data_IF_434893152682
#
_entry.id   IF_434893152682
#
_cell.length_a   1.000
_cell.length_b   1.000
_cell.length_c   1.000
_cell.angle_alpha   90.00
_cell.angle_beta   90.00
_cell.angle_gamma   90.00
#
_symmetry.space_group_name_H-M   'P 1'
#
loop_
_entity.id
_entity.type
_entity.pdbx_description
1 polymer ?
#
# COMPACT_ATOMS: atom_id res chain seq x y z
N UNK A 1 -1.03 29.25 -19.48
CA UNK A 1 -1.99 27.72 -19.76
C UNK A 1 -2.42 27.49 -17.86
N UNK A 2 -1.39 27.97 -17.24
CA UNK A 2 -1.74 26.98 -15.85
C UNK A 2 -2.54 27.69 -15.13
N UNK A 3 -4.00 27.30 -14.99
CA UNK A 3 -4.86 28.17 -13.96
C UNK A 3 -6.06 29.08 -14.70
N UNK A 4 -6.22 28.12 -15.46
CA UNK A 4 -7.43 28.42 -16.00
C UNK A 4 -8.75 26.99 -15.66
N UNK A 5 -9.22 25.94 -15.51
CA UNK A 5 -9.31 25.39 -15.15
C UNK A 5 -8.89 24.36 -13.58
N UNK A 6 -9.75 24.08 -12.76
CA UNK A 6 -9.35 23.15 -11.71
C UNK A 6 -10.43 21.93 -11.76
N UNK A 7 -10.62 21.32 -12.97
CA UNK A 7 -11.09 20.36 -13.12
C UNK A 7 -11.01 19.52 -14.47
N UNK A 8 -10.62 18.32 -14.37
CA UNK A 8 -10.32 17.39 -15.41
C UNK A 8 -11.85 17.17 -16.57
N UNK A 9 -12.16 17.88 -17.94
CA UNK A 9 -12.89 18.01 -18.41
C UNK A 9 -13.22 17.15 -19.46
N UNK A 10 -12.36 15.93 -19.81
CA UNK A 10 -12.90 14.79 -20.50
C UNK A 10 -11.73 13.63 -20.23
N UNK A 11 -12.38 12.63 -20.82
CA UNK A 11 -11.52 11.13 -20.02
C UNK A 11 -12.19 10.77 -21.51
N UNK A 12 -10.87 9.48 -22.13
CA UNK A 12 -11.06 9.24 -23.14
C UNK A 12 -12.43 7.82 -22.68
N UNK A 13 -12.39 7.28 -21.71
CA UNK A 13 -13.96 6.50 -21.71
C UNK A 13 -14.30 6.43 -20.42
N UNK A 14 -15.54 7.17 -20.24
CA UNK A 14 -15.97 7.70 -18.78
C UNK A 14 -16.57 6.15 -18.17
N UNK A 15 -16.92 4.66 -19.14
CA UNK A 15 -16.91 3.38 -18.31
C UNK A 15 -15.54 3.09 -17.77
N UNK A 16 -14.52 3.92 -18.18
CA UNK A 16 -13.59 3.19 -17.35
C UNK A 16 -13.17 3.77 -16.07
N UNK A 17 -13.80 5.05 -15.62
CA UNK A 17 -13.27 5.61 -14.35
C UNK A 17 -13.87 4.59 -13.02
N UNK A 18 -13.11 4.86 -12.45
CA UNK A 18 -13.49 3.53 -11.34
C UNK A 18 -13.63 4.76 -9.86
N UNK A 19 -12.84 5.91 -9.65
CA UNK A 19 -13.33 6.96 -8.63
C UNK A 19 -14.77 7.33 -8.75
N UNK A 20 -15.16 7.05 -7.85
CA UNK A 20 -16.86 7.89 -7.63
C UNK A 20 -16.60 9.62 -7.70
N UNK A 21 -15.56 10.10 -7.24
CA UNK A 21 -15.43 11.18 -6.96
C UNK A 21 -15.13 12.62 -7.77
N UNK A 22 -15.82 12.11 -9.08
CA UNK A 22 -15.57 12.66 -10.64
C UNK A 22 -16.56 13.90 -9.67
N UNK A 23 -16.46 15.24 -10.46
CA UNK A 23 -17.89 16.19 -10.15
C UNK A 23 -19.12 16.08 -11.40
N UNK A 24 -20.30 16.00 -11.21
CA UNK A 24 -21.45 15.68 -11.24
C UNK A 24 -21.46 16.33 -12.89
N UNK A 25 -21.34 15.34 -14.06
CA UNK A 25 -21.26 16.18 -15.16
C UNK A 25 -19.88 16.50 -15.95
N UNK A 26 -18.93 16.50 -15.02
CA UNK A 26 -17.57 16.27 -15.24
C UNK A 26 -16.83 15.43 -14.77
N UNK A 27 -15.81 14.40 -15.72
CA UNK A 27 -15.42 14.18 -16.94
C UNK A 27 -16.42 13.52 -17.94
N UNK A 28 -16.51 14.45 -19.15
CA UNK A 28 -17.36 14.29 -19.89
C UNK A 28 -16.15 12.95 -21.09
N UNK A 29 -16.89 11.89 -21.84
CA UNK A 29 -15.80 11.20 -22.72
C UNK A 29 -15.73 12.29 -23.78
N UNK A 30 -14.28 11.67 -24.22
CA UNK A 30 -13.64 12.43 -25.22
C UNK A 30 -14.38 12.36 -26.63
N UNK A 31 -14.56 12.94 -27.16
CA UNK A 31 -14.73 12.76 -28.74
C UNK A 31 -14.57 13.52 -29.73
N UNK A 32 -13.28 14.37 -29.32
CA UNK A 32 -13.55 15.58 -30.57
C UNK A 32 -11.57 16.20 -29.46
N UNK A 33 -10.66 15.78 -30.62
CA UNK A 33 -9.34 16.33 -29.66
C UNK A 33 -9.41 17.75 -30.18
N UNK A 34 -10.11 18.41 -30.46
CA UNK A 34 -9.90 19.96 -30.71
C UNK A 34 -10.42 20.63 -29.38
N UNK A 35 -11.14 19.73 -28.25
CA UNK A 35 -11.47 20.37 -27.25
C UNK A 35 -10.77 20.69 -26.05
N UNK A 36 -9.03 20.10 -25.96
CA UNK A 36 -8.41 19.87 -24.74
C UNK A 36 -7.22 20.49 -24.85
N UNK A 37 -6.45 21.59 -24.30
CA UNK A 37 -5.19 22.03 -24.24
C UNK A 37 -4.04 20.87 -24.12
N UNK A 38 -4.25 20.15 -23.01
CA UNK A 38 -3.30 19.22 -22.69
C UNK A 38 -4.46 18.33 -22.68
N UNK A 39 -3.43 16.95 -22.36
CA UNK A 39 -3.61 15.27 -22.37
C UNK A 39 -2.69 15.00 -21.60
N UNK A 40 -3.53 13.98 -20.61
CA UNK A 40 -2.27 13.26 -19.85
C UNK A 40 -2.12 11.66 -19.50
N UNK A 41 -1.06 11.25 -20.20
CA UNK A 41 -0.72 10.30 -20.78
C UNK A 41 0.17 9.41 -19.95
N UNK A 42 0.58 7.48 -20.01
CA UNK A 42 1.12 7.00 -19.26
C UNK A 42 2.48 6.46 -20.23
N UNK A 43 2.26 6.55 -21.35
CA UNK A 43 3.62 6.59 -22.47
C UNK A 43 3.84 7.88 -22.73
N UNK A 44 4.87 8.00 -23.45
CA UNK A 44 5.68 9.08 -23.89
C UNK A 44 4.62 9.19 -25.29
N UNK A 45 4.55 9.60 -25.74
CA UNK A 45 3.97 10.25 -27.59
C UNK A 45 4.79 11.30 -28.12
N UNK A 46 6.05 11.32 -28.17
CA UNK A 46 6.48 12.74 -29.85
C UNK A 46 5.32 13.31 -30.71
N UNK A 47 4.80 12.58 -30.82
CA UNK A 47 3.37 13.09 -31.77
C UNK A 47 2.61 14.01 -31.47
N UNK A 48 2.40 14.33 -30.25
CA UNK A 48 1.48 14.86 -29.97
C UNK A 48 1.75 15.99 -29.01
N UNK A 49 1.57 16.39 -29.31
CA UNK A 49 2.51 18.10 -28.78
C UNK A 49 1.28 18.85 -27.71
N UNK A 50 0.30 18.15 -27.25
CA UNK A 50 -0.57 18.43 -26.36
C UNK A 50 -0.35 17.16 -25.26
N UNK A 51 0.22 16.40 -25.34
CA UNK A 51 0.90 15.20 -24.18
C UNK A 51 1.67 15.39 -23.42
N UNK A 52 0.91 15.30 -21.91
CA UNK A 52 1.66 15.36 -20.63
C UNK A 52 1.81 14.17 -20.23
N UNK A 53 3.10 13.38 -20.47
CA UNK A 53 2.94 12.08 -19.80
C UNK A 53 3.60 12.46 -18.73
N UNK A 54 3.29 11.33 -17.65
CA UNK A 54 3.68 10.79 -16.33
C UNK A 54 3.16 9.75 -16.00
N UNK A 55 4.47 8.31 -15.76
CA UNK A 55 4.44 7.32 -15.48
C UNK A 55 4.20 6.97 -14.35
N UNK A 56 3.25 7.15 -13.29
CA UNK A 56 2.89 6.82 -11.64
C UNK A 56 3.52 5.18 -11.37
N UNK A 57 3.19 4.45 -12.75
CA UNK A 57 3.08 3.20 -12.23
C UNK A 57 4.61 2.75 -12.69
N UNK A 58 5.28 2.72 -13.57
CA UNK A 58 6.35 2.31 -14.22
C UNK A 58 7.70 2.69 -12.90
N UNK A 59 7.41 3.59 -12.23
CA UNK A 59 8.62 4.00 -11.31
C UNK A 59 8.89 2.76 -10.35
N UNK A 60 9.58 2.05 -10.15
CA UNK A 60 9.73 0.82 -9.32
C UNK A 60 10.29 1.92 -7.97
N UNK A 61 9.68 2.45 -7.30
CA UNK A 61 10.28 2.95 -5.76
C UNK A 61 9.56 2.96 -4.76
N UNK A 62 10.11 3.71 -3.79
CA UNK A 62 9.19 3.41 -2.68
C UNK A 62 7.50 3.91 -2.45
N UNK A 63 6.59 3.43 -1.84
CA UNK A 63 5.02 3.59 -2.26
C UNK A 63 4.40 5.05 -2.33
N UNK A 64 5.49 5.90 -1.47
CA UNK A 64 5.03 7.37 -1.49
C UNK A 64 5.48 8.04 -2.80
N UNK A 65 6.17 7.55 -2.97
CA UNK A 65 7.16 8.16 -4.88
C UNK A 65 6.28 8.44 -5.56
N UNK A 66 5.15 6.97 -5.70
CA UNK A 66 4.29 6.95 -6.90
C UNK A 66 2.97 7.84 -6.53
N UNK A 67 2.44 7.93 -5.09
CA UNK A 67 1.70 8.93 -4.80
C UNK A 67 2.28 10.62 -5.19
N UNK A 68 3.40 11.22 -5.17
CA UNK A 68 3.86 12.10 -5.39
C UNK A 68 3.71 12.80 -6.60
N UNK A 69 3.36 11.91 -7.55
CA UNK A 69 2.66 12.41 -8.66
C UNK A 69 1.31 13.49 -9.28
N UNK A 70 0.34 13.57 -7.54
CA UNK A 70 -0.35 14.08 -7.72
C UNK A 70 0.22 15.64 -7.49
N UNK A 71 1.41 16.05 -7.03
CA UNK A 71 1.89 17.49 -7.04
C UNK A 71 2.12 17.90 -8.14
N UNK A 72 2.63 17.13 -9.53
CA UNK A 72 2.48 17.47 -10.44
C UNK A 72 1.36 17.94 -11.40
N UNK A 73 0.88 16.51 -11.17
CA UNK A 73 -0.31 17.45 -11.83
C UNK A 73 -1.19 18.33 -11.43
N UNK A 74 -0.75 18.69 -9.97
CA UNK A 74 -1.93 19.74 -9.64
C UNK A 74 -1.45 21.11 -10.00
N UNK A 75 0.09 21.28 -10.80
CA UNK A 75 0.34 22.74 -11.09
C UNK A 75 -0.35 22.87 -12.72
N UNK A 76 -1.12 21.87 -13.35
CA UNK A 76 -2.28 22.12 -14.75
C UNK A 76 -3.34 22.87 -14.05
N UNK A 77 -3.83 22.21 -12.92
CA UNK A 77 -4.94 22.87 -12.10
C UNK A 77 -4.91 24.18 -11.52
N UNK A 78 -3.72 24.77 -10.80
CA UNK A 78 -3.50 25.43 -9.64
C UNK A 78 -3.71 25.03 -8.86
N UNK A 79 -3.89 24.20 -8.45
CA UNK A 79 -4.42 23.05 -6.79
C UNK A 79 -3.33 22.55 -6.00
N UNK A 80 -2.06 23.32 -6.15
CA UNK A 80 -0.68 22.64 -5.87
C UNK A 80 -0.82 23.22 -3.92
N UNK A 81 -1.27 23.69 -3.19
CA UNK A 81 -1.83 23.61 -2.13
C UNK A 81 -2.89 22.22 -1.96
N UNK A 82 -3.74 21.94 -2.42
CA UNK A 82 -4.40 20.89 -2.61
C UNK A 82 -3.83 19.56 -2.37
N UNK A 83 -2.77 19.48 -3.24
CA UNK A 83 -2.38 18.34 -3.98
C UNK A 83 -1.09 18.28 -2.57
N UNK A 84 -0.37 18.85 -2.08
CA UNK A 84 0.36 19.38 -1.03
C UNK A 84 -0.09 18.52 0.40
N UNK A 85 -1.12 19.50 0.72
CA UNK A 85 -2.12 18.89 1.63
C UNK A 85 -2.24 17.97 1.50
N UNK A 86 -3.31 17.32 0.80
CA UNK A 86 -3.74 15.46 0.30
C UNK A 86 -2.59 14.80 0.38
N UNK A 87 -1.40 14.92 -0.29
CA UNK A 87 0.09 14.42 0.01
C UNK A 87 0.65 13.93 1.21
N UNK A 88 0.98 14.99 2.10
CA UNK A 88 1.02 14.78 3.23
C UNK A 88 0.50 14.18 4.15
N UNK A 89 -1.04 14.72 4.11
CA UNK A 89 -2.31 13.73 5.24
C UNK A 89 -2.12 12.33 4.83
N UNK A 90 -1.63 11.96 3.06
CA UNK A 90 -1.51 10.40 2.65
C UNK A 90 -0.15 9.91 3.71
N UNK A 91 1.04 10.41 3.21
CA UNK A 91 1.99 10.06 4.09
C UNK A 91 2.48 10.20 5.76
N UNK A 92 1.39 10.93 6.25
CA UNK A 92 1.02 11.21 7.61
C UNK A 92 0.22 9.77 8.15
N UNK A 93 -0.46 9.83 7.54
CA UNK A 93 -1.62 7.89 7.52
C UNK A 93 -0.54 6.27 7.86
N UNK A 94 -0.15 6.43 6.26
CA UNK A 94 1.09 5.28 6.06
C UNK A 94 1.99 5.34 6.93
N UNK A 95 2.76 6.25 7.42
CA UNK A 95 4.01 6.68 8.33
C UNK A 95 3.39 5.63 10.03
N UNK A 96 1.82 6.39 10.28
CA UNK A 96 1.32 6.28 10.98
C UNK A 96 1.38 4.89 11.49
N UNK A 97 0.99 3.99 10.62
CA UNK A 97 0.34 2.50 10.00
C UNK A 97 1.37 1.96 10.37
N UNK A 98 2.50 2.10 9.53
CA UNK A 98 3.91 2.02 9.33
C UNK A 98 4.28 1.52 11.22
N UNK A 99 4.33 2.81 11.97
CA UNK A 99 4.67 2.78 13.25
C UNK A 99 4.38 1.91 14.33
N UNK A 100 2.48 1.93 13.80
CA UNK A 100 2.18 0.98 14.71
C UNK A 100 2.13 -0.57 14.58
N UNK A 101 2.32 -0.91 13.36
CA UNK A 101 2.65 -2.80 12.50
C UNK A 101 4.03 -2.94 13.12
N UNK A 102 5.02 -2.18 13.36
CA UNK A 102 6.14 -2.38 13.18
C UNK A 102 6.65 -3.47 14.23
N UNK A 103 6.15 -3.09 15.08
CA UNK A 103 6.81 -4.27 16.30
C UNK A 103 5.23 -5.71 16.34
N UNK A 104 5.27 -5.95 15.46
CA UNK A 104 4.49 -7.23 15.00
C UNK A 104 4.99 -8.24 15.21
N UNK A 105 4.69 -9.35 15.93
CA UNK A 105 5.56 -10.62 15.93
C UNK A 105 4.69 -11.86 16.40
N UNK A 106 5.07 -12.88 15.30
CA UNK A 106 5.96 -12.91 14.44
C UNK A 106 4.69 -12.66 12.95
N UNK A 107 5.79 -12.25 12.37
CA UNK A 107 5.53 -11.55 10.46
C UNK A 107 5.30 -12.55 9.61
N UNK A 108 3.85 -12.75 8.78
CA UNK A 108 3.48 -13.80 7.70
C UNK A 108 4.63 -13.08 6.80
N UNK A 109 5.03 -14.38 6.20
CA UNK A 109 5.83 -14.76 4.58
C UNK A 109 4.54 -14.35 3.82
N UNK A 110 4.96 -13.15 2.85
CA UNK A 110 3.58 -13.07 1.73
C UNK A 110 4.24 -13.02 0.61
N UNK A 111 4.19 -13.86 -0.42
CA UNK A 111 4.13 -13.65 -1.89
C UNK A 111 3.14 -12.84 -2.59
N UNK A 112 3.77 -12.30 -3.71
CA UNK A 112 3.17 -11.11 -4.35
C UNK A 112 4.02 -11.64 -6.05
N UNK A 113 2.90 -12.11 -6.20
CA UNK A 113 3.15 -12.60 -7.96
C UNK A 113 2.50 -11.62 -9.04
N UNK A 114 3.10 -11.67 -9.95
CA UNK A 114 2.75 -11.36 -11.15
C UNK A 114 2.88 -11.93 -12.85
N UNK A 115 2.32 -12.31 -13.33
CA UNK A 115 2.19 -12.62 -14.90
C UNK A 115 3.04 -11.47 -15.55
N UNK A 116 4.35 -12.35 -15.61
CA UNK A 116 4.94 -10.70 -16.34
C UNK A 116 5.00 -11.42 -18.09
N UNK A 117 4.79 -12.63 -18.38
CA UNK A 117 4.59 -13.00 -19.55
C UNK A 117 3.73 -14.42 -19.79
N UNK A 118 3.79 -14.76 -20.86
CA UNK A 118 2.55 -16.43 -21.25
C UNK A 118 3.36 -17.48 -20.48
N UNK A 119 4.92 -17.43 -20.11
CA UNK A 119 5.26 -18.50 -19.34
C UNK A 119 5.87 -17.83 -18.24
N UNK A 120 6.15 -17.14 -17.97
CA UNK A 120 7.10 -16.38 -17.09
C UNK A 120 6.50 -15.31 -16.01
N UNK A 121 6.87 -15.43 -14.60
CA UNK A 121 6.05 -15.08 -13.47
C UNK A 121 7.24 -14.22 -12.76
N UNK A 122 6.89 -13.39 -11.77
CA UNK A 122 7.96 -12.45 -11.14
C UNK A 122 7.29 -12.51 -9.37
N UNK A 123 8.00 -12.95 -8.64
CA UNK A 123 7.41 -13.09 -7.06
C UNK A 123 8.49 -12.08 -6.60
N UNK A 124 7.24 -11.26 -5.11
CA UNK A 124 7.79 -9.69 -4.50
C UNK A 124 9.40 -9.39 -5.47
N UNK A 125 8.80 -8.50 -7.00
CA UNK A 125 9.93 -8.25 -7.30
C UNK A 125 9.93 -6.53 -7.34
N UNK A 126 11.45 -6.07 -7.59
CA UNK A 126 10.42 -4.42 -6.99
C UNK A 126 10.69 -4.33 -5.76
N UNK A 127 11.34 -2.74 -5.53
CA UNK A 127 10.97 -1.87 -4.88
C UNK A 127 9.74 -1.47 -4.01
N UNK A 128 8.81 -1.36 -4.88
CA UNK A 128 7.38 -0.74 -4.61
C UNK A 128 6.74 -2.32 -3.77
N UNK A 129 6.71 -3.35 -4.23
CA UNK A 129 6.05 -4.58 -3.49
C UNK A 129 6.61 -4.82 -2.38
N UNK A 130 7.99 -4.96 -2.23
CA UNK A 130 8.51 -5.73 -1.25
C UNK A 130 8.52 -4.61 0.09
N UNK A 131 8.67 -2.89 -0.40
CA UNK A 131 8.58 -1.95 1.17
C UNK A 131 7.91 -1.87 1.50
N UNK A 132 6.16 -2.11 0.20
CA UNK A 132 4.72 -2.06 0.59
C UNK A 132 4.49 -3.39 1.44
N UNK A 133 5.11 -4.70 1.30
CA UNK A 133 5.02 -5.85 2.37
C UNK A 133 5.27 -5.42 3.51
N UNK A 134 6.80 -4.98 3.63
CA UNK A 134 7.53 -5.20 4.41
C UNK A 134 6.41 -4.10 5.79
N UNK A 135 6.00 -2.96 5.15
CA UNK A 135 5.78 -1.92 5.59
C UNK A 135 4.21 -2.18 6.33
N UNK A 136 3.69 -2.92 6.07
CA UNK A 136 2.33 -3.86 6.15
C UNK A 136 2.79 -4.26 7.22
N UNK A 137 3.41 -4.71 7.56
CA UNK A 137 3.73 -5.66 8.98
C UNK A 137 3.97 -7.25 8.08
N UNK A 138 4.75 -7.67 7.02
CA UNK A 138 4.95 -8.89 6.29
C UNK A 138 6.58 -9.18 6.56
N UNK A 139 6.73 -10.36 6.01
CA UNK A 139 8.42 -10.76 5.32
C UNK A 139 7.82 -10.90 4.03
N UNK A 140 8.09 -9.96 2.80
CA UNK A 140 8.01 -10.44 1.62
C UNK A 140 9.24 -11.41 1.01
N UNK A 141 8.44 -12.50 0.55
CA UNK A 141 9.60 -13.81 -0.47
C UNK A 141 10.79 -12.77 -0.65
N UNK A 142 11.10 -13.79 -1.28
CA UNK A 142 12.82 -13.81 -1.90
C UNK A 142 12.18 -13.15 -3.54
N UNK A 143 13.22 -12.36 -3.50
CA UNK A 143 12.62 -11.96 -5.33
C UNK A 143 12.97 -12.89 -6.21
N UNK A 144 11.72 -12.89 -6.91
CA UNK A 144 12.34 -13.73 -8.02
C UNK A 144 11.88 -13.21 -9.33
N UNK A 145 12.80 -13.24 -10.71
CA UNK A 145 11.58 -12.55 -11.60
C UNK A 145 12.08 -13.62 -13.08
N UNK A 146 11.21 -14.22 -14.25
CA UNK A 146 11.26 -14.72 -14.98
C UNK A 146 11.39 -16.25 -15.05
N UNK A 147 10.52 -16.53 -13.69
CA UNK A 147 10.13 -18.22 -13.32
C UNK A 147 9.16 -18.87 -13.55
N UNK A 148 9.26 -20.01 -14.39
CA UNK A 148 8.39 -20.81 -14.83
C UNK A 148 7.26 -21.05 -13.75
N UNK A 149 5.94 -21.76 -14.34
CA UNK A 149 4.65 -22.10 -13.59
C UNK A 149 5.21 -23.14 -12.25
N UNK A 150 6.21 -23.77 -13.28
CA UNK A 150 6.79 -25.30 -11.87
C UNK A 150 7.65 -24.53 -10.91
N UNK A 151 8.51 -23.57 -11.36
CA UNK A 151 9.21 -22.96 -10.27
C UNK A 151 8.53 -22.19 -9.22
N UNK A 152 7.66 -21.39 -10.22
CA UNK A 152 7.12 -20.56 -9.30
C UNK A 152 6.27 -21.11 -8.45
N UNK A 153 5.50 -22.31 -8.46
CA UNK A 153 4.81 -22.78 -7.63
C UNK A 153 5.42 -23.60 -5.88
N UNK A 154 6.53 -23.94 -6.87
CA UNK A 154 7.85 -24.69 -5.65
C UNK A 154 8.81 -23.44 -5.13
N UNK A 155 8.65 -22.21 -5.27
CA UNK A 155 8.63 -21.28 -4.42
C UNK A 155 7.70 -20.49 -3.21
N UNK A 156 6.25 -20.42 -4.10
CA UNK A 156 5.16 -20.37 -3.44
C UNK A 156 4.66 -21.42 -2.38
N UNK A 157 5.24 -22.77 -1.97
CA UNK A 157 5.27 -23.58 -0.65
C UNK A 157 5.57 -23.31 0.41
N UNK A 158 6.75 -21.94 0.68
CA UNK A 158 6.36 -21.14 2.14
C UNK A 158 6.34 -20.18 2.10
N UNK A 159 4.93 -19.71 1.42
CA UNK A 159 4.24 -18.57 2.05
C UNK A 159 3.20 -18.86 2.85
N UNK A 160 2.24 -17.89 3.83
CA UNK A 160 2.02 -17.73 4.36
C UNK A 160 0.54 -17.78 3.63
N UNK A 161 0.33 -16.95 2.69
CA UNK A 161 -0.37 -16.34 1.72
C UNK A 161 0.23 -15.77 0.55
N UNK A 162 -0.94 -15.82 -0.64
CA UNK A 162 -0.02 -15.60 -1.85
C UNK A 162 -1.31 -13.80 -2.29
N UNK A 163 -1.07 -12.91 -3.09
CA UNK A 163 -1.32 -12.02 -3.37
C UNK A 163 -0.92 -12.03 -4.89
N UNK A 164 -2.13 -11.92 -5.73
CA UNK A 164 -1.79 -11.85 -7.47
C UNK A 164 -2.13 -11.10 -7.91
N UNK A 165 -1.53 -10.30 -8.68
CA UNK A 165 -1.58 -8.71 -9.04
C UNK A 165 -1.60 -9.05 -10.56
N UNK A 166 -1.99 -10.26 -11.46
CA UNK A 166 -1.96 -10.64 -12.90
C UNK A 166 -2.50 -9.69 -12.97
N UNK A 167 -2.62 -8.87 -14.40
CA UNK A 167 -3.66 -7.98 -15.10
C UNK A 167 -4.50 -9.09 -15.66
N UNK A 168 -5.94 -9.04 -15.77
CA UNK A 168 -6.68 -10.36 -16.45
C UNK A 168 -8.06 -9.90 -16.51
N UNK A 169 -8.72 -10.49 -17.60
CA UNK A 169 -10.30 -9.74 -17.93
C UNK A 169 -11.10 -11.00 -17.14
N UNK A 170 -12.48 -10.41 -16.48
CA UNK A 170 -13.05 -11.53 -16.19
C UNK A 170 -13.20 -11.52 -14.72
N UNK A 171 -14.30 -12.50 -13.56
CA UNK A 171 -14.14 -12.72 -12.61
C UNK A 171 -13.68 -14.20 -12.34
N UNK A 172 -12.33 -13.73 -11.81
CA UNK A 172 -11.51 -15.21 -11.39
C UNK A 172 -12.07 -15.31 -9.59
N UNK A 173 -13.04 -16.69 -9.63
CA UNK A 173 -12.52 -17.29 -8.35
C UNK A 173 -11.54 -18.81 -8.23
N UNK A 174 -11.75 -19.37 -7.16
CA UNK A 174 -10.83 -20.26 -6.97
C UNK A 174 -10.65 -21.03 -7.48
N UNK A 175 -12.22 -21.93 -8.34
CA UNK A 175 -11.51 -22.80 -8.95
C UNK A 175 -10.88 -22.62 -10.54
N UNK A 176 -10.98 -21.50 -10.71
CA UNK A 176 -10.39 -21.56 -12.18
C UNK A 176 -8.43 -20.85 -11.60
N UNK A 177 -8.32 -19.70 -10.50
CA UNK A 177 -7.00 -19.67 -9.96
C UNK A 177 -6.57 -21.25 -10.02
N UNK A 178 -7.11 -22.29 -9.22
CA UNK A 178 -6.76 -23.60 -9.08
C UNK A 178 -6.45 -24.11 -10.56
N UNK A 179 -7.45 -23.79 -11.07
CA UNK A 179 -6.91 -24.70 -12.73
C UNK A 179 -5.69 -24.36 -13.51
N UNK A 180 -5.32 -22.86 -13.30
CA UNK A 180 -4.42 -22.28 -13.82
C UNK A 180 -2.89 -22.69 -13.33
N UNK A 181 -2.89 -22.82 -12.01
CA UNK A 181 -1.66 -23.11 -11.21
C UNK A 181 -1.65 -25.29 -11.60
N UNK A 182 -2.47 -25.75 -12.30
CA UNK A 182 -2.65 -27.25 -12.40
C UNK A 182 -3.22 -27.99 -10.48
N UNK A 183 -3.51 -27.47 -9.90
CA UNK A 183 -3.52 -27.72 -8.79
C UNK A 183 -5.78 -28.51 -8.84
N UNK A 184 -5.59 -29.78 -8.18
CA UNK A 184 -6.82 -30.51 -8.72
C UNK A 184 -7.66 -30.58 -7.28
N UNK A 185 -7.09 -30.46 -5.97
CA UNK A 185 -7.44 -30.39 -5.14
C UNK A 185 -7.23 -29.67 -4.00
N UNK A 186 -8.12 -28.83 -2.72
CA UNK A 186 -7.48 -27.63 -2.27
C UNK A 186 -6.97 -28.53 -0.86
N UNK A 187 -7.48 -29.74 -0.58
CA UNK A 187 -7.54 -30.56 0.53
C UNK A 187 -5.94 -31.50 0.09
N UNK A 188 -5.48 -31.71 -0.95
CA UNK A 188 -4.39 -32.85 -1.04
C UNK A 188 -2.97 -32.00 -1.91
N UNK A 189 -3.06 -30.63 -2.14
CA UNK A 189 -2.18 -29.77 -2.21
C UNK A 189 -1.14 -29.50 -1.41
N UNK A 190 0.55 -29.70 -2.07
CA UNK A 190 1.28 -29.41 -0.96
C UNK A 190 1.37 -27.83 0.10
N UNK A 191 0.72 -26.95 -0.94
CA UNK A 191 0.68 -25.59 -0.60
C UNK A 191 -0.32 -25.08 1.14
N UNK A 192 0.46 -25.10 1.41
CA UNK A 192 -0.52 -24.37 3.13
C UNK A 192 -1.44 -23.41 2.56
N UNK A 193 -0.58 -22.48 2.31
CA UNK A 193 -1.79 -21.06 1.38
C UNK A 193 -3.29 -21.51 0.94
N UNK A 194 -2.70 -23.08 -0.01
CA UNK A 194 -4.01 -22.74 -1.02
C UNK A 194 -5.17 -23.84 0.44
N UNK A 195 -4.61 -24.53 1.14
CA UNK A 195 -5.31 -25.35 2.38
C UNK A 195 -6.15 -24.35 3.09
N UNK A 196 -5.45 -23.40 3.25
CA UNK A 196 -5.79 -22.55 4.33
C UNK A 196 -6.25 -21.08 3.59
N UNK A 197 -6.63 -21.41 2.07
CA UNK A 197 -7.45 -20.63 1.23
C UNK A 197 -6.96 -18.92 1.51
N UNK A 198 -5.71 -18.71 1.84
CA UNK A 198 -5.04 -17.40 1.84
C UNK A 198 -4.53 -17.09 0.29
N UNK A 199 -5.51 -16.96 -0.24
CA UNK A 199 -5.30 -16.52 -1.80
C UNK A 199 -5.77 -15.26 -1.95
N UNK A 200 -5.40 -14.19 -2.62
CA UNK A 200 -5.80 -12.53 -2.69
C UNK A 200 -5.69 -12.19 -4.06
N UNK A 201 -6.74 -11.37 -4.31
CA UNK A 201 -6.80 -10.98 -6.03
C UNK A 201 -6.64 -9.54 -5.95
N UNK A 202 -6.08 -8.84 -6.57
CA UNK A 202 -5.86 -7.45 -6.92
C UNK A 202 -6.79 -7.04 -7.83
N UNK A 203 -7.98 -7.08 -7.70
CA UNK A 203 -9.09 -6.73 -8.59
C UNK A 203 -10.49 -6.78 -7.65
N UNK A 204 -9.95 -6.06 -6.63
CA UNK A 204 -11.48 -5.79 -6.07
C UNK A 204 -12.76 -5.63 -6.50
N UNK A 205 -12.12 -3.84 -7.09
CA UNK A 205 -12.71 -2.75 -7.33
C UNK A 205 -12.66 -2.65 -8.72
N UNK A 206 -14.00 -2.81 -9.89
CA UNK A 206 -14.03 -2.11 -10.82
C UNK A 206 -15.26 -0.63 -11.58
N UNK A 207 -14.47 -0.42 -12.68
CA UNK A 207 -15.40 0.53 -13.10
C UNK A 207 -17.04 -0.10 -13.77
N UNK A 208 -18.07 0.46 -14.04
CA UNK A 208 -19.17 0.07 -14.86
C UNK A 208 -19.07 -1.37 -15.71
N UNK A 209 -17.49 -0.61 -16.75
CA UNK A 209 -17.40 -1.56 -18.10
C UNK A 209 -16.39 -2.49 -17.62
N UNK A 210 -16.30 -2.77 -16.14
CA UNK A 210 -15.71 -4.06 -15.80
C UNK A 210 -13.66 -3.92 -15.54
N UNK A 211 -14.01 -2.59 -15.96
CA UNK A 211 -12.12 -2.23 -15.90
C UNK A 211 -11.98 -2.41 -14.26
N UNK A 212 -10.59 -2.58 -13.85
CA UNK A 212 -9.76 -3.22 -12.99
C UNK A 212 -9.16 -1.52 -12.33
N UNK A 213 -9.68 -1.19 -10.94
CA UNK A 213 -8.99 -0.11 -10.67
C UNK A 213 -7.53 -0.64 -10.30
N UNK A 214 -7.07 -1.53 -9.48
CA UNK A 214 -5.91 -1.52 -9.25
C UNK A 214 -4.51 -1.17 -9.89
N UNK A 215 -4.57 -1.36 -11.27
CA UNK A 215 -3.40 -0.91 -11.88
C UNK A 215 -3.11 0.44 -11.94
N UNK A 216 -4.32 1.26 -11.95
CA UNK A 216 -4.43 3.10 -11.92
C UNK A 216 -4.01 3.40 -10.16
N UNK A 217 -5.41 3.22 -9.66
CA UNK A 217 -5.77 4.00 -8.30
C UNK A 217 -4.76 3.35 -7.37
N UNK A 218 -3.85 1.92 -7.35
CA UNK A 218 -3.46 1.48 -5.90
C UNK A 218 -1.82 2.57 -5.85
N UNK A 219 -1.67 2.60 -7.24
CA UNK A 219 0.18 3.81 -7.33
C UNK A 219 -0.64 5.16 -6.34
N UNK A 220 -1.52 5.48 -6.40
CA UNK A 220 -2.15 7.09 -6.01
C UNK A 220 -2.35 6.96 -4.54
N UNK A 221 -3.32 6.43 -4.66
CA UNK A 221 -4.20 5.91 -3.33
C UNK A 221 -2.98 5.16 -2.10
N UNK A 222 -2.07 4.90 -2.05
CA UNK A 222 -1.16 3.90 -1.58
C UNK A 222 -1.03 3.68 0.21
N UNK A 223 -2.03 4.87 0.87
CA UNK A 223 -2.44 4.80 2.30
C UNK A 223 -3.39 3.84 2.19
N UNK A 224 -4.85 3.41 1.06
CA UNK A 224 -5.87 2.28 1.07
C UNK A 224 -4.41 1.05 0.69
N UNK A 225 -4.03 0.91 0.28
CA UNK A 225 -3.48 0.07 -0.55
C UNK A 225 -2.37 -0.94 0.68
N UNK A 226 -1.77 -0.32 1.31
CA UNK A 226 -1.07 -0.33 3.27
C UNK A 226 -2.07 -0.89 3.88
N UNK A 227 -3.08 -0.04 4.07
CA UNK A 227 -4.23 -0.70 4.62
C UNK A 227 -4.86 -1.91 4.58
N UNK A 228 -4.99 -2.11 2.93
CA UNK A 228 -5.47 -3.26 2.41
C UNK A 228 -4.93 -4.19 2.94
N UNK A 229 -3.50 -4.18 3.00
CA UNK A 229 -2.55 -5.36 3.28
C UNK A 229 -2.30 -5.72 5.06
N UNK A 230 -1.99 -4.21 5.91
CA UNK A 230 -2.42 -4.78 6.99
C UNK A 230 -3.63 -5.69 7.62
N UNK A 231 -4.98 -4.88 7.00
CA UNK A 231 -6.12 -5.74 7.27
C UNK A 231 -5.96 -7.40 6.75
N UNK A 232 -5.21 -7.36 5.97
CA UNK A 232 -5.52 -9.00 5.17
C UNK A 232 -4.51 -9.64 6.46
N UNK A 233 -2.86 -9.16 6.94
CA UNK A 233 -2.20 -9.65 7.59
C UNK A 233 -2.97 -10.06 8.63
N UNK A 234 -3.71 -8.92 9.51
CA UNK A 234 -3.73 -9.01 10.89
C UNK A 234 -5.29 -8.96 11.15
N UNK A 235 -6.00 -9.83 10.40
CA UNK A 235 -7.85 -9.73 10.41
C UNK A 235 -8.27 -9.58 11.80
N UNK A 236 -8.41 -10.04 12.91
CA UNK A 236 -8.61 -9.58 14.00
C UNK A 236 -8.34 -8.10 14.72
N UNK A 237 -7.47 -7.75 14.52
CA UNK A 237 -7.32 -6.15 14.64
C UNK A 237 -7.66 -5.46 13.53
N UNK A 238 -7.93 -5.30 12.63
CA UNK A 238 -8.46 -4.62 11.56
C UNK A 238 -9.79 -5.03 11.28
N UNK A 239 -10.97 -5.30 12.25
CA UNK A 239 -12.01 -6.57 11.95
C UNK A 239 -13.34 -5.43 11.09
N UNK A 240 -12.96 -4.04 11.03
CA UNK A 240 -14.03 -2.98 10.57
C UNK A 240 -13.63 -2.44 9.41
N UNK A 241 -12.07 -3.03 9.05
CA UNK A 241 -11.51 -2.47 8.08
C UNK A 241 -12.32 -3.29 6.48
N UNK A 242 -12.72 -2.44 5.37
CA UNK A 242 -13.09 -2.97 4.05
C UNK A 242 -12.02 -2.53 2.91
N UNK A 243 -11.46 -3.41 2.46
CA UNK A 243 -10.35 -4.01 1.76
C UNK A 243 -10.76 -2.96 0.62
N UNK A 244 -9.93 -1.92 -0.63
CA UNK A 244 -10.39 -1.43 -1.47
C UNK A 244 -10.18 -1.75 -2.91
N UNK A 245 -8.75 -2.29 -3.19
CA UNK A 245 -7.81 -2.54 -4.15
C UNK A 245 -7.81 -4.50 -4.26
N UNK A 246 -7.44 -5.04 -3.04
CA UNK A 246 -7.08 -5.97 -2.61
C UNK A 246 -8.17 -7.08 -2.38
N UNK A 247 -8.59 -8.38 -2.63
CA UNK A 247 -10.37 -9.15 -2.21
C UNK A 247 -9.74 -10.45 -2.10
N UNK A 248 -10.19 -11.36 -1.05
CA UNK A 248 -10.19 -12.83 -0.96
C UNK A 248 -10.53 -13.41 -2.06
N UNK A 249 -9.91 -14.44 -2.73
CA UNK A 249 -10.51 -15.47 -3.93
C UNK A 249 -12.09 -15.97 -3.74
N UNK A 250 -12.79 -15.81 -2.95
CA UNK A 250 -14.03 -16.33 -2.52
C UNK A 250 -15.10 -14.97 -2.50
N UNK A 251 -13.96 -13.94 -2.37
CA UNK A 251 -14.87 -12.39 -2.24
C UNK A 251 -15.27 -12.41 -3.45
N UNK A 252 -16.42 -11.65 -4.16
CA UNK A 252 -16.70 -10.89 -5.35
C UNK A 252 -16.59 -9.56 -5.73
N UNK A 253 -16.18 -9.29 -6.69
CA UNK A 253 -15.83 -7.79 -7.31
C UNK A 253 -16.81 -6.89 -6.64
N UNK A 254 -16.42 -5.52 -6.40
CA UNK A 254 -17.46 -4.35 -6.05
C UNK A 254 -17.31 -3.13 -6.90
N UNK A 255 -18.64 -2.84 -7.37
CA UNK A 255 -18.12 -1.43 -8.24
C UNK A 255 -18.73 -0.06 -7.35
N UNK A 256 -17.91 1.07 -8.07
CA UNK A 256 -18.35 2.00 -6.87
C UNK A 256 -19.50 2.74 -7.08
N UNK A 257 -20.27 3.07 -6.30
CA UNK A 257 -21.70 3.35 -5.67
C UNK A 257 -22.12 4.40 -6.91
N UNK A 258 -21.04 4.92 -7.51
CA UNK A 258 -21.53 6.23 -8.67
C UNK A 258 -21.99 7.28 -7.72
N UNK A 259 -21.20 7.53 -6.79
CA UNK A 259 -21.17 8.58 -5.61
C UNK A 259 -20.28 8.85 -4.83
N UNK A 260 -19.51 10.39 -4.88
CA UNK A 260 -18.17 10.20 -3.60
C UNK A 260 -19.01 10.12 -2.49
N UNK A 261 -18.23 9.35 -1.59
CA UNK A 261 -18.30 9.52 -0.22
C UNK A 261 -17.03 9.95 0.77
N UNK A 262 -17.17 9.64 1.98
CA UNK A 262 -16.30 10.03 2.74
C UNK A 262 -15.01 8.94 2.79
N UNK A 263 -15.64 7.89 2.51
CA UNK A 263 -14.81 6.47 2.30
C UNK A 263 -14.45 6.47 1.40
N UNK A 264 -14.48 6.87 0.15
CA UNK A 264 -13.66 6.88 -1.19
C UNK A 264 -12.08 8.08 -0.75
N UNK A 265 -12.61 9.27 -0.26
CA UNK A 265 -11.50 9.61 0.17
C UNK A 265 -10.56 8.93 0.70
N UNK A 266 -11.07 8.35 1.94
CA UNK A 266 -10.03 8.50 3.07
C UNK A 266 -10.39 6.93 3.84
N UNK A 267 -9.10 5.99 4.18
CA UNK A 267 -9.37 4.31 4.82
C UNK A 267 -10.39 4.53 5.27
N UNK A 268 -11.62 3.91 5.47
CA UNK A 268 -13.04 4.02 6.34
C UNK A 268 -12.13 4.12 8.28
N UNK A 269 -10.94 3.62 8.66
CA UNK A 269 -10.25 3.44 10.34
C UNK A 269 -9.41 4.53 9.80
N UNK A 270 -9.28 5.54 8.88
CA UNK A 270 -8.28 6.43 8.76
C UNK A 270 -8.02 7.43 10.31
N UNK A 271 -9.11 7.63 11.00
CA UNK A 271 -9.31 7.86 12.01
C UNK A 271 -7.78 7.26 13.57
N UNK A 272 -7.60 6.29 13.37
CA UNK A 272 -6.71 5.79 14.32
C UNK A 272 -5.22 6.48 14.12
N UNK A 273 -4.75 7.28 13.08
CA UNK A 273 -3.63 7.71 12.70
C UNK A 273 -4.28 9.47 13.45
N UNK A 274 -4.98 9.88 13.53
CA UNK A 274 -5.27 11.27 13.34
C UNK A 274 -6.18 11.46 14.88
N UNK A 275 -4.81 10.78 15.62
CA UNK A 275 -5.12 10.66 17.71
C UNK A 275 -6.51 10.13 18.15
N UNK A 276 -7.53 9.02 17.27
CA UNK A 276 -8.36 8.17 17.77
C UNK A 276 -7.99 6.80 18.33
N UNK A 277 -8.83 6.11 18.59
CA UNK A 277 -8.74 4.82 19.32
C UNK A 277 -7.54 4.15 18.57
N UNK A 278 -6.72 3.31 19.46
CA UNK A 278 -5.62 2.82 18.56
C UNK A 278 -6.12 1.13 18.43
N UNK A 279 -5.68 0.67 17.26
CA UNK A 279 -5.92 -1.10 16.80
C UNK A 279 -5.28 -1.88 17.91
N UNK A 280 -6.16 -3.03 18.35
CA UNK A 280 -5.61 -3.92 18.91
C UNK A 280 -4.17 -4.13 18.68
N UNK A 281 -3.53 -4.19 19.86
CA UNK A 281 -2.12 -5.38 19.48
C UNK A 281 -1.85 -5.75 18.45
N UNK A 282 -1.08 -6.11 17.61
CA UNK A 282 -0.34 -6.65 16.34
C UNK A 282 0.57 -7.97 17.00
N UNK A 283 -0.23 -9.12 16.77
CA UNK A 283 0.58 -9.90 17.38
C UNK A 283 0.15 -11.49 16.96
N UNK A 284 0.63 -12.62 16.82
CA UNK A 284 0.38 -13.66 16.66
C UNK A 284 -1.25 -13.98 16.36
N UNK A 285 -1.51 -13.84 17.66
CA UNK A 285 -3.56 -13.83 17.46
C UNK A 285 -4.24 -13.40 16.95
N UNK A 286 -3.68 -12.37 16.37
CA UNK A 286 -4.60 -11.36 15.60
C UNK A 286 -3.80 -11.62 13.94
N UNK A 287 -3.19 -12.26 14.21
CA UNK A 287 -2.50 -12.63 12.68
C UNK A 287 -2.76 -13.63 11.39
N UNK A 288 -2.80 -13.47 10.80
CA UNK A 288 -3.14 -14.56 9.51
C UNK A 288 -2.26 -16.24 10.04
N UNK A 289 -1.20 -16.03 10.59
CA UNK A 289 -0.69 -17.20 11.28
C UNK A 289 -1.82 -17.71 12.76
N UNK A 290 -2.52 -17.66 12.86
CA UNK A 290 -3.74 -18.34 14.06
C UNK A 290 -3.94 -19.83 13.25
N UNK A 291 -3.47 -20.57 13.76
CA UNK A 291 -3.78 -22.07 13.32
C UNK A 291 -2.18 -22.63 12.90
N UNK A 292 -1.69 -23.55 13.88
CA UNK A 292 -0.68 -24.62 13.64
C UNK A 292 0.78 -23.86 13.51
N UNK A 293 0.86 -22.64 12.26
CA UNK A 293 1.83 -22.09 12.46
C UNK A 293 2.76 -21.28 13.20
N UNK A 294 2.07 -20.92 14.42
CA UNK A 294 1.95 -19.97 15.42
C UNK A 294 2.80 -20.16 16.40
N UNK A 295 3.18 -21.98 16.59
CA UNK A 295 3.97 -22.64 17.30
C UNK A 295 5.12 -22.55 16.91
N UNK A 296 6.04 -21.75 16.55
CA UNK A 296 7.43 -22.26 16.35
C UNK A 296 8.42 -21.26 17.07
N UNK A 297 7.74 -20.32 18.39
CA UNK A 297 9.37 -19.56 19.24
C UNK A 297 8.87 -20.16 20.16
N UNK A 298 9.95 -21.78 20.47
CA UNK A 298 10.26 -22.51 21.64
C UNK A 298 11.28 -22.09 22.29
N UNK A 299 10.34 -21.85 23.65
CA UNK A 299 10.72 -22.08 25.46
C UNK A 299 10.45 -23.53 25.62
N UNK A 300 11.63 -24.15 25.52
CA UNK A 300 11.82 -25.56 26.41
C UNK A 300 11.89 -25.30 28.04
N UNK A 301 10.93 -25.71 28.55
CA UNK A 301 10.80 -26.26 30.14
C UNK A 301 9.87 -27.48 29.94
N UNK A 302 10.11 -28.46 30.89
CA UNK A 302 9.56 -29.71 30.92
C UNK A 302 7.91 -29.72 32.02
N UNK A 303 7.37 -30.71 32.21
CA UNK A 303 6.05 -31.05 32.59
C UNK A 303 6.56 -31.53 34.41
N UNK A 304 5.75 -30.81 34.84
CA UNK A 304 5.52 -31.18 36.55
C UNK A 304 3.96 -31.36 37.00
N UNK A 305 3.49 -32.60 37.21
CA UNK A 305 2.16 -32.36 37.50
C UNK A 305 1.79 -31.73 39.12
N UNK A 306 0.29 -31.69 39.05
CA UNK A 306 -0.36 -31.76 40.53
C UNK A 306 -0.48 -30.98 41.72
N UNK A 307 -1.93 -29.58 41.57
CA UNK A 307 -2.48 -29.60 42.96
C UNK A 307 -2.51 -28.68 43.59
N UNK A 308 -3.68 -28.25 44.36
CA UNK A 308 -4.02 -27.12 44.89
C UNK A 308 -3.80 -26.95 46.41
N UNK A 309 -3.53 -25.39 46.65
CA UNK A 309 -4.01 -24.89 48.02
C UNK A 309 -2.82 -23.79 49.10
N UNK A 310 -3.59 -22.91 49.37
CA UNK A 310 -2.89 -22.08 50.50
C UNK A 310 -1.88 -21.10 50.41
N UNK A 311 -2.13 -20.10 50.69
CA UNK A 311 -1.54 -19.01 51.22
C UNK A 311 -0.57 -19.60 52.60
N UNK A 312 0.64 -18.67 52.57
CA UNK A 312 1.36 -18.17 53.69
C UNK A 312 2.39 -16.97 52.84
N UNK A 313 2.13 -15.57 54.22
CA UNK A 313 3.27 -14.81 53.77
C UNK A 313 4.87 -15.32 54.55
N UNK A 314 5.51 -14.57 53.48
CA UNK A 314 6.79 -14.01 54.17
C UNK A 314 7.91 -13.92 53.17
N UNK A 315 8.29 -12.46 54.21
CA UNK A 315 9.09 -11.58 53.76
C UNK A 315 10.61 -11.83 53.11
N UNK A 316 11.40 -11.58 52.34
CA UNK A 316 12.70 -11.75 51.65
C UNK A 316 13.61 -10.75 51.37
N UNK A 317 13.53 -9.35 51.86
CA UNK A 317 14.96 -8.51 51.60
C UNK A 317 15.98 -9.11 50.38
N UNK A 318 15.84 -8.39 49.19
CA UNK A 318 18.00 -8.63 49.43
C UNK A 318 17.72 -7.45 48.09
N UNK A 319 19.08 -6.83 48.26
CA UNK A 319 19.70 -5.53 48.48
C UNK A 319 20.81 -5.50 47.78
N UNK A 320 21.04 -4.44 46.57
CA UNK A 320 21.97 -4.73 46.07
C UNK A 320 21.74 -4.62 44.13
N UNK A 321 22.00 -3.63 43.31
CA UNK A 321 22.80 -2.82 43.25
C UNK A 321 22.44 -1.48 42.34
N UNK A 322 22.26 -0.52 42.35
CA UNK A 322 21.87 0.62 41.17
C UNK A 322 23.68 0.93 40.90
N UNK A 323 23.76 1.02 39.82
CA UNK A 323 24.91 1.60 39.12
C UNK A 323 24.59 2.62 37.83
N UNK A 324 24.95 3.57 38.74
CA UNK A 324 24.12 5.15 37.39
C UNK A 324 24.95 5.58 36.83
N UNK A 325 25.60 5.14 35.47
CA UNK A 325 27.01 6.16 34.64
C UNK A 325 26.09 7.08 33.88
N UNK A 326 25.62 8.39 34.31
CA UNK A 326 25.37 9.67 33.73
C UNK A 326 26.73 10.04 32.99
N UNK A 327 26.63 9.80 31.43
CA UNK A 327 28.00 10.86 30.75
C UNK A 327 27.39 11.74 29.42
N UNK A 328 27.28 12.37 29.93
CA UNK A 328 26.93 14.08 29.24
C UNK A 328 27.72 13.71 27.31
N UNK A 329 27.17 13.88 26.78
CA UNK A 329 27.34 14.39 25.02
C UNK A 329 26.12 15.72 24.96
N UNK A 330 26.43 16.94 25.21
CA UNK A 330 25.65 17.72 24.64
C UNK A 330 26.46 18.49 24.22
N UNK A 331 26.15 19.00 22.67
CA UNK A 331 27.11 20.10 21.66
C UNK A 331 27.92 19.17 20.83
N UNK A 332 26.97 18.80 19.53
CA UNK A 332 27.08 19.89 18.14
C UNK A 332 25.89 20.36 17.53
N UNK A 333 24.99 19.59 17.50
CA UNK A 333 23.88 19.75 16.62
C UNK A 333 22.85 21.21 16.35
N UNK A 334 23.21 21.85 17.15
CA UNK A 334 22.15 23.21 17.10
C UNK A 334 22.69 24.14 16.40
N UNK A 335 23.73 24.33 15.94
CA UNK A 335 23.89 25.77 14.92
C UNK A 335 23.70 25.24 13.85
N UNK A 336 23.41 24.15 12.91
CA UNK A 336 23.31 23.97 11.61
C UNK A 336 21.60 23.91 11.31
N UNK A 337 20.57 24.17 12.31
CA UNK A 337 19.42 24.45 11.64
C UNK A 337 18.56 25.93 11.40
N UNK A 338 19.11 26.90 11.98
CA UNK A 338 18.85 28.05 12.63
C UNK A 338 19.24 29.10 11.37
N UNK A 339 20.47 29.01 10.53
CA UNK A 339 21.17 29.61 9.29
C UNK A 339 20.30 29.03 7.83
N UNK A 340 20.25 27.79 7.42
CA UNK A 340 19.46 27.59 6.05
C UNK A 340 18.26 27.84 5.93
N UNK A 341 16.99 28.85 6.50
CA UNK A 341 15.66 28.97 6.02
C UNK A 341 15.94 30.36 5.41
N UNK A 342 17.00 31.23 5.66
CA UNK A 342 17.32 32.63 5.44
C UNK A 342 18.13 32.37 4.15
N UNK A 343 19.37 31.84 4.26
CA UNK A 343 20.10 31.99 3.22
C UNK A 343 18.65 30.90 1.47
N UNK A 344 18.46 30.50 1.71
CA UNK A 344 17.41 30.17 0.55
C UNK A 344 16.11 30.93 0.04
N UNK A 345 15.90 32.38 1.09
CA UNK A 345 15.00 33.16 0.47
C UNK A 345 15.18 33.95 0.11
N UNK A 346 17.28 34.17 0.47
CA UNK A 346 17.69 35.44 -0.45
C UNK A 346 18.75 34.63 -1.44
N UNK A 347 18.52 33.35 -1.85
CA UNK A 347 18.89 33.19 -3.05
C UNK A 347 17.99 32.75 -4.08
N UNK A 348 16.68 32.52 -3.52
CA UNK A 348 15.07 32.22 -4.61
C UNK A 348 15.29 34.09 -5.38
N UNK A 349 14.99 35.01 -4.17
CA UNK A 349 15.13 36.79 -4.69
C UNK A 349 15.85 36.57 -5.52
N UNK A 350 16.97 36.51 -4.96
CA UNK A 350 18.41 37.09 -6.66
C UNK A 350 18.04 35.78 -7.96
N UNK A 351 17.71 34.68 -7.67
CA UNK A 351 17.15 34.31 -9.08
C UNK A 351 15.80 35.04 -9.58
N UNK A 352 15.26 35.05 -9.03
CA UNK A 352 13.73 35.93 -9.63
C UNK A 352 14.17 37.34 -10.45
N UNK A 353 15.27 38.27 -9.48
CA UNK A 353 15.76 39.28 -10.06
C UNK A 353 16.43 39.13 -11.28
N UNK A 354 17.35 38.42 -11.35
CA UNK A 354 18.05 37.67 -12.70
C UNK A 354 17.24 37.48 -13.72
N UNK A 355 15.98 36.69 -13.51
CA UNK A 355 15.32 36.22 -14.20
C UNK A 355 14.16 37.52 -14.97
N UNK A 356 14.29 38.14 -14.22
CA UNK A 356 13.16 39.82 -14.69
C UNK A 356 13.97 40.65 -15.37
N UNK A 357 15.36 40.55 -15.21
CA UNK A 357 16.55 41.12 -16.26
C UNK A 357 16.77 40.46 -17.50
N UNK A 358 16.41 39.02 -17.17
CA UNK A 358 16.35 38.86 -19.04
C UNK A 358 15.11 38.42 -19.74
N UNK A 359 14.29 39.17 -19.33
CA UNK A 359 12.81 39.54 -19.72
C UNK A 359 12.39 40.66 -20.17
N UNK A 360 13.18 41.90 -20.25
CA UNK A 360 13.03 43.17 -20.58
C UNK A 360 14.30 43.93 -21.48
#
# INVERSE_FOLDING_TARGET
MLGVSDSVKYVQDLGKVVDPCYIPGSPAELNNDAKYDVVFTSTVDDTDAKAATFSAAAVDAAPLNRAEWLKFVSYFFNRELDAATTYQRMADQYACRKAQIASADPKPTIAWIEKISENAWAVSNGAFARTLLADAGAVPMAARSEVDQTQLMEVLKNSHAVIDVTARDGEWNLSLWLKMFGISSVSETPYKFVRNRKIYLADRRHSTNGTNAFPTESTQLVNFLHQDLISIFYPPAQHTYFTRFIRHIDDGYTTPSGTCSAADLFPNNAKECDGGAKPDKYTAGSSILTGSDAASSSSSSSSGTTQESSTSTSSGTSVGTIIVVVLVVVGVAAVGVFVAPGMMRKYRERKNQAYMREML
#
